data_IF_864739546481
#
_entry.id   IF_864739546481
#
_cell.length_a   1.000
_cell.length_b   1.000
_cell.length_c   1.000
_cell.angle_alpha   90.00
_cell.angle_beta   90.00
_cell.angle_gamma   90.00
#
_symmetry.space_group_name_H-M   'P 1'
#
loop_
_entity.id
_entity.type
_entity.pdbx_description
1 polymer ?
#
# COMPACT_ATOMS: atom_id res chain seq x y z
N UNK A 1 -32.23 10.89 7.27
CA UNK A 1 -30.82 10.85 7.40
C UNK A 1 -30.00 9.42 7.28
N UNK A 2 -29.34 9.14 6.52
CA UNK A 2 -28.56 7.92 6.58
C UNK A 2 -27.96 7.87 7.39
N UNK A 3 -28.25 6.70 8.36
CA UNK A 3 -27.15 6.30 9.19
C UNK A 3 -26.01 5.77 8.95
N UNK A 4 -24.58 6.83 8.83
CA UNK A 4 -23.65 6.80 8.79
C UNK A 4 -22.70 4.98 9.76
N UNK A 5 -22.35 4.46 9.21
CA UNK A 5 -21.86 3.15 9.13
C UNK A 5 -21.04 3.16 9.93
N UNK A 6 -20.19 2.45 11.27
CA UNK A 6 -18.83 3.24 11.75
C UNK A 6 -17.82 2.03 11.75
N UNK A 7 -16.62 2.60 11.20
CA UNK A 7 -16.03 2.11 11.17
C UNK A 7 -15.63 1.01 11.99
N UNK A 8 -15.41 0.91 13.02
CA UNK A 8 -15.44 -0.21 14.19
C UNK A 8 -15.94 -1.11 13.85
N UNK A 9 -17.16 -1.74 13.66
CA UNK A 9 -17.34 -2.97 12.82
C UNK A 9 -16.81 -3.85 11.55
N UNK A 10 -15.96 -3.02 11.50
CA UNK A 10 -15.34 -3.52 9.90
C UNK A 10 -13.79 -4.06 9.81
N UNK A 11 -13.01 -4.24 9.43
CA UNK A 11 -12.07 -4.56 8.84
C UNK A 11 -11.16 -4.70 7.57
N UNK A 12 -10.24 -3.58 7.38
CA UNK A 12 -9.35 -3.45 6.63
C UNK A 12 -8.46 -4.37 6.20
N UNK A 13 -8.01 -4.70 4.91
CA UNK A 13 -6.79 -5.45 4.56
C UNK A 13 -6.42 -5.12 3.19
N UNK A 14 -5.01 -5.29 2.94
CA UNK A 14 -4.33 -4.93 1.87
C UNK A 14 -3.88 -5.75 0.99
N UNK A 15 -4.03 -5.99 -0.29
CA UNK A 15 -3.47 -7.02 -0.95
C UNK A 15 -2.45 -6.25 -2.04
N UNK A 16 -0.97 -6.22 -2.21
CA UNK A 16 -0.30 -6.04 -2.99
C UNK A 16 -0.06 -6.43 -4.31
N UNK A 17 -0.01 -5.99 -5.11
CA UNK A 17 0.18 -6.40 -6.95
C UNK A 17 0.91 -6.29 -7.21
N UNK A 18 1.79 -5.14 -7.08
CA UNK A 18 2.93 -4.95 -7.59
C UNK A 18 3.21 -3.30 -7.19
N UNK A 19 4.87 -2.91 -7.87
CA UNK A 19 4.92 -1.84 -7.94
C UNK A 19 5.68 -1.27 -9.60
N UNK A 20 5.71 -0.07 -9.87
CA UNK A 20 6.28 0.83 -11.10
C UNK A 20 7.54 1.91 -10.21
N UNK A 21 8.24 1.19 -10.53
CA UNK A 21 9.78 2.21 -10.41
C UNK A 21 9.74 3.05 -11.43
N UNK A 22 9.80 4.29 -11.79
CA UNK A 22 10.45 5.31 -12.56
C UNK A 22 11.94 5.94 -12.59
N UNK A 23 12.11 5.91 -13.68
CA UNK A 23 13.76 6.00 -13.70
C UNK A 23 14.13 7.04 -14.22
N UNK A 24 15.19 8.29 -13.88
CA UNK A 24 15.03 9.50 -14.45
C UNK A 24 15.15 9.39 -16.07
N UNK A 25 15.70 8.11 -16.49
CA UNK A 25 15.81 7.91 -18.01
C UNK A 25 14.37 7.72 -18.84
N UNK A 26 13.23 8.02 -18.22
CA UNK A 26 11.44 7.78 -18.80
C UNK A 26 11.68 6.32 -18.52
N UNK A 27 12.70 5.52 -18.33
CA UNK A 27 12.47 3.94 -18.30
C UNK A 27 11.52 3.47 -17.05
N UNK A 28 10.32 2.18 -17.35
CA UNK A 28 9.47 1.90 -16.15
C UNK A 28 9.99 0.69 -15.70
N UNK A 29 10.24 0.24 -14.48
CA UNK A 29 10.42 -1.04 -14.04
C UNK A 29 9.31 -1.35 -13.10
N UNK A 30 8.78 -2.69 -13.81
CA UNK A 30 7.68 -3.37 -12.65
C UNK A 30 8.42 -4.01 -11.85
N UNK A 31 7.83 -4.10 -10.85
CA UNK A 31 8.45 -5.07 -9.61
C UNK A 31 6.58 -6.35 -9.84
N UNK A 32 6.84 -7.15 -10.14
CA UNK A 32 5.62 -7.87 -10.03
C UNK A 32 5.36 -8.73 -8.54
N UNK A 33 4.48 -9.73 -8.56
CA UNK A 33 3.73 -9.59 -7.04
C UNK A 33 4.71 -10.41 -5.99
N UNK A 34 5.37 -11.66 -6.66
CA UNK A 34 6.45 -12.71 -6.85
C UNK A 34 7.94 -11.97 -5.85
N UNK A 35 7.48 -11.04 -6.87
CA UNK A 35 9.15 -10.20 -6.06
C UNK A 35 8.93 -9.33 -5.00
N UNK A 36 7.86 -8.92 -4.66
CA UNK A 36 7.59 -7.51 -3.69
C UNK A 36 8.12 -8.20 -1.96
N UNK A 37 8.54 -9.36 -1.88
CA UNK A 37 9.26 -10.04 -0.88
C UNK A 37 10.85 -9.60 -0.95
N UNK A 38 11.41 -9.02 -1.81
CA UNK A 38 12.92 -9.30 -2.29
C UNK A 38 13.20 -7.62 -1.83
N UNK A 39 14.29 -7.49 -0.93
CA UNK A 39 14.90 -5.91 -0.44
C UNK A 39 15.69 -5.57 -1.78
N UNK A 40 14.85 -5.00 -2.65
CA UNK A 40 14.96 -4.21 -4.19
C UNK A 40 15.14 -2.88 -4.18
N UNK A 41 15.16 -1.85 -2.72
CA UNK A 41 15.41 -0.63 -2.11
C UNK A 41 16.71 -0.50 -1.04
N UNK A 42 16.67 0.39 -1.36
CA UNK A 42 18.12 1.09 -0.61
C UNK A 42 17.70 2.21 0.05
N UNK A 43 17.37 2.39 1.36
CA UNK A 43 17.03 3.56 2.12
C UNK A 43 18.56 3.72 2.33
N UNK A 44 19.09 5.22 1.95
CA UNK A 44 20.31 6.00 2.11
C UNK A 44 20.65 6.16 3.03
N UNK A 45 19.73 7.26 3.68
CA UNK A 45 19.96 7.69 4.79
C UNK A 45 19.69 6.43 6.46
N UNK A 46 19.66 5.75 6.41
CA UNK A 46 19.66 4.43 6.94
C UNK A 46 20.27 2.99 6.68
N UNK A 47 21.02 3.02 5.59
CA UNK A 47 22.00 2.22 4.70
C UNK A 47 21.35 0.83 4.91
N UNK A 48 19.68 0.58 4.72
CA UNK A 48 19.28 0.01 5.26
C UNK A 48 18.58 -0.95 3.70
N UNK A 49 18.42 -1.60 3.05
CA UNK A 49 17.48 -2.39 2.31
C UNK A 49 16.03 -2.95 2.92
N UNK A 50 15.74 -2.35 1.90
CA UNK A 50 13.64 -2.56 2.21
C UNK A 50 12.84 -3.20 0.96
N UNK A 51 12.26 -4.05 1.04
CA UNK A 51 11.18 -4.83 0.53
C UNK A 51 9.92 -3.82 -0.30
N UNK A 52 9.26 -3.55 -1.09
CA UNK A 52 8.31 -3.24 -1.65
C UNK A 52 7.16 -2.75 -0.19
N UNK A 53 6.89 -3.98 0.03
CA UNK A 53 6.13 -3.55 1.30
C UNK A 53 6.65 -2.39 2.70
N UNK A 54 7.98 -2.85 2.92
CA UNK A 54 8.53 -1.75 4.20
C UNK A 54 8.81 -0.34 3.36
N UNK A 55 9.05 -0.62 2.33
CA UNK A 55 9.28 0.65 1.37
C UNK A 55 8.27 1.80 1.41
N UNK A 56 6.89 1.14 1.34
CA UNK A 56 5.25 1.72 1.22
C UNK A 56 5.50 2.20 2.92
N UNK A 57 5.69 1.01 3.76
CA UNK A 57 5.04 1.58 5.15
C UNK A 57 6.42 2.79 5.58
N UNK A 58 7.38 2.63 5.13
CA UNK A 58 8.32 3.75 5.46
C UNK A 58 7.80 5.00 4.48
N UNK A 59 7.42 5.21 3.46
CA UNK A 59 6.76 5.96 2.95
C UNK A 59 5.66 6.74 3.48
N UNK A 60 4.91 5.78 4.01
CA UNK A 60 3.25 6.36 4.81
C UNK A 60 3.66 7.34 6.12
N UNK A 61 4.75 6.27 7.14
CA UNK A 61 5.50 6.69 8.28
C UNK A 61 5.47 8.03 8.10
N UNK A 62 6.90 8.37 7.12
CA UNK A 62 7.08 9.94 6.78
C UNK A 62 5.98 10.90 6.27
N UNK A 63 4.91 10.34 5.43
CA UNK A 63 3.71 11.14 5.47
C UNK A 63 2.65 11.35 6.68
N UNK A 64 3.27 10.65 7.54
CA UNK A 64 2.32 10.12 9.31
C UNK A 64 1.21 10.01 8.57
N UNK A 65 1.02 9.17 7.84
CA UNK A 65 -0.11 8.40 6.82
C UNK A 65 -0.67 6.68 7.39
N UNK A 66 -1.67 5.91 7.37
CA UNK A 66 -1.86 5.04 7.32
C UNK A 66 -2.42 4.41 6.08
N UNK A 67 -2.42 3.13 5.21
CA UNK A 67 -3.09 2.71 4.52
C UNK A 67 -4.75 2.42 4.55
N UNK A 68 -5.51 2.69 6.04
CA UNK A 68 -7.14 2.86 6.17
C UNK A 68 -7.11 4.27 5.96
N UNK A 69 -6.28 5.61 6.05
CA UNK A 69 -6.38 6.69 5.58
C UNK A 69 -7.51 6.62 4.30
N UNK A 70 -6.89 6.11 3.42
CA UNK A 70 -7.36 5.82 1.85
C UNK A 70 -8.71 5.01 2.77
N UNK A 71 -9.61 4.71 2.87
CA UNK A 71 -10.97 4.40 3.07
C UNK A 71 -11.12 5.10 3.08
N UNK A 72 -12.53 4.69 2.18
CA UNK A 72 -13.88 6.30 1.79
C UNK A 72 -14.91 5.51 2.60
N UNK A 73 -15.54 6.51 3.07
CA UNK A 73 -17.31 5.80 3.46
C UNK A 73 -17.72 5.48 2.40
N UNK A 74 -17.85 5.46 1.34
CA UNK A 74 -18.42 5.08 0.19
C UNK A 74 -18.30 3.35 -0.03
N UNK A 75 -16.77 2.95 0.47
CA UNK A 75 -16.18 1.35 0.21
C UNK A 75 -16.75 1.05 1.64
N UNK A 76 -17.26 1.53 2.70
CA UNK A 76 -17.22 0.92 4.35
C UNK A 76 -19.18 0.78 3.83
N UNK A 77 -19.91 1.74 3.04
CA UNK A 77 -21.27 1.40 2.83
C UNK A 77 -21.25 0.91 2.02
N UNK A 78 -21.00 0.46 0.43
CA UNK A 78 -20.32 -0.72 -0.29
C UNK A 78 -20.50 -2.14 0.63
N UNK A 79 -18.96 -2.21 1.43
CA UNK A 79 -18.94 -3.04 2.69
C UNK A 79 -20.47 -3.74 3.36
N UNK A 80 -20.97 -2.49 3.50
CA UNK A 80 -22.04 -3.26 4.95
C UNK A 80 -23.29 -3.88 3.93
N UNK A 81 -23.60 -2.79 2.38
CA UNK A 81 -24.84 -3.65 1.19
C UNK A 81 -24.22 -5.14 0.80
N UNK A 82 -22.93 -5.49 0.52
CA UNK A 82 -22.91 -6.03 -0.25
C UNK A 82 -21.71 -7.12 0.36
N UNK A 83 -21.07 -7.19 1.65
CA UNK A 83 -20.02 -7.93 2.63
C UNK A 83 -19.06 -7.70 2.28
N UNK A 84 -18.42 -6.56 1.23
CA UNK A 84 -16.73 -6.34 1.01
C UNK A 84 -17.35 -5.27 0.07
N UNK A 85 -16.07 -4.66 0.63
CA UNK A 85 -15.75 -3.09 -0.14
C UNK A 85 -14.47 -3.27 -0.78
N UNK A 86 -14.02 -2.69 -2.25
CA UNK A 86 -13.07 -2.45 -2.32
C UNK A 86 -12.36 -1.18 -3.11
N UNK A 87 -11.15 -0.98 -2.54
CA UNK A 87 -10.67 0.35 -3.50
C UNK A 87 -8.76 0.18 -3.85
N UNK A 88 -9.05 0.77 -4.87
CA UNK A 88 -7.62 0.42 -5.43
C UNK A 88 -7.24 2.35 -5.37
N UNK A 89 -6.48 2.84 -4.11
CA UNK A 89 -5.81 4.32 -3.90
C UNK A 89 -4.89 3.61 -4.81
N UNK A 90 -4.08 5.09 -5.11
CA UNK A 90 -3.04 5.53 -6.41
C UNK A 90 -2.25 5.89 -5.12
N UNK A 91 -1.33 5.06 -4.83
CA UNK A 91 -0.26 5.48 -3.94
C UNK A 91 0.81 5.48 -4.52
N UNK A 92 1.32 7.15 -4.56
CA UNK A 92 2.49 7.44 -5.23
C UNK A 92 3.31 7.92 -4.71
N UNK A 93 4.62 8.20 -4.93
CA UNK A 93 5.87 8.75 -4.07
C UNK A 93 6.58 9.61 -4.93
N UNK A 94 6.94 10.61 -4.85
CA UNK A 94 8.40 11.19 -5.48
C UNK A 94 9.50 11.23 -4.52
N UNK A 95 10.45 10.56 -4.99
CA UNK A 95 11.80 10.27 -4.20
C UNK A 95 12.85 11.62 -4.69
N UNK A 96 13.38 12.56 -3.86
CA UNK A 96 14.43 13.06 -3.58
C UNK A 96 15.46 12.18 -4.67
N UNK A 97 16.44 12.91 -5.19
CA UNK A 97 17.38 12.69 -5.10
C UNK A 97 18.70 12.30 -4.22
N UNK A 98 19.00 10.63 -3.52
CA UNK A 98 19.61 10.19 -2.64
C UNK A 98 19.02 9.89 -1.53
N UNK A 99 17.89 9.92 -1.87
CA UNK A 99 16.84 9.38 -0.40
C UNK A 99 16.30 7.98 -0.51
N UNK A 100 16.12 7.47 -1.59
CA UNK A 100 15.99 6.16 -1.87
C UNK A 100 16.86 5.62 -3.14
N UNK A 101 17.03 4.45 -3.02
CA UNK A 101 17.78 4.13 -4.60
C UNK A 101 16.99 2.46 -5.27
N UNK A 102 17.20 1.91 -5.93
CA UNK A 102 16.28 1.16 -6.68
C UNK A 102 17.41 -0.03 -6.87
N UNK A 103 17.79 -1.51 -6.79
CA UNK A 103 18.61 -2.23 -7.49
C UNK A 103 18.12 -3.00 -8.27
N UNK A 104 18.75 -2.67 -9.55
CA UNK A 104 18.79 -2.83 -10.72
C UNK A 104 19.79 -3.58 -11.44
N UNK A 105 19.73 -4.57 -11.97
CA UNK A 105 20.27 -5.46 -12.99
C UNK A 105 22.52 -5.56 -12.01
N UNK A 106 22.01 -5.89 -10.55
CA UNK A 106 23.55 -5.87 -9.75
C UNK A 106 23.52 -4.58 -8.88
N UNK A 107 23.36 -3.46 -9.63
CA UNK A 107 23.78 -1.93 -9.35
C UNK A 107 22.70 -0.99 -8.60
N UNK A 108 22.86 -0.01 -7.62
CA UNK A 108 21.65 0.67 -7.29
C UNK A 108 21.72 1.89 -7.91
N UNK A 109 20.37 2.28 -8.24
CA UNK A 109 20.24 3.29 -9.06
C UNK A 109 19.34 4.55 -8.40
N UNK A 110 19.42 5.38 -8.39
CA UNK A 110 18.37 6.56 -8.26
C UNK A 110 17.19 6.38 -9.01
N UNK A 111 15.90 6.75 -8.49
CA UNK A 111 14.53 6.92 -9.34
C UNK A 111 14.11 8.01 -8.95
N UNK A 112 12.68 8.35 -9.46
CA UNK A 112 12.23 9.96 -9.57
C UNK A 112 10.69 9.78 -9.05
N UNK A 113 9.91 8.38 -9.37
CA UNK A 113 8.86 8.23 -8.78
C UNK A 113 8.20 6.54 -8.58
N UNK A 114 7.96 6.18 -7.68
CA UNK A 114 7.25 5.20 -7.15
C UNK A 114 5.35 5.08 -7.25
N UNK A 115 5.27 4.13 -8.02
CA UNK A 115 3.44 3.71 -7.87
C UNK A 115 3.62 2.30 -6.90
N UNK A 116 2.76 2.27 -6.08
CA UNK A 116 2.03 1.04 -5.39
C UNK A 116 0.78 1.04 -6.29
N UNK A 117 0.78 -0.47 -6.28
CA UNK A 117 -0.17 -1.26 -7.30
C UNK A 117 -0.80 -2.06 -5.87
N UNK A 118 -2.06 -1.38 -4.73
CA UNK A 118 -2.04 -2.08 -3.82
C UNK A 118 -4.11 -1.69 -3.96
N UNK A 119 -4.24 -3.06 -3.88
CA UNK A 119 -6.20 -3.14 -3.34
C UNK A 119 -6.45 -2.91 -2.04
N UNK A 120 -7.40 -2.66 -1.10
CA UNK A 120 -7.80 -2.36 -0.10
C UNK A 120 -8.72 -2.93 -0.23
N UNK A 121 -9.08 -3.87 0.60
CA UNK A 121 -10.60 -4.79 1.00
C UNK A 121 -11.05 -4.43 2.27
N UNK A 122 -12.71 -3.98 2.07
CA UNK A 122 -13.01 -4.12 3.41
C UNK A 122 -14.25 -4.77 3.58
N UNK A 123 -14.13 -5.47 4.91
CA UNK A 123 -15.21 -6.38 4.98
C UNK A 123 -16.08 -6.51 6.84
N UNK A 124 -17.43 -6.40 6.83
CA UNK A 124 -17.34 -6.69 8.06
C UNK A 124 -16.89 -7.51 9.02
N UNK A 125 -16.61 -6.94 10.33
CA UNK A 125 -16.32 -8.09 10.98
C UNK A 125 -17.47 -8.89 11.31
N UNK A 126 -16.71 -10.33 11.46
CA UNK A 126 -18.19 -10.99 11.56
C UNK A 126 -17.64 -11.37 13.16
N UNK A 127 -18.67 -10.10 13.82
CA UNK A 127 -19.42 -10.85 15.09
C UNK A 127 -19.70 -12.60 14.90
N UNK A 128 -18.69 -13.06 15.78
CA UNK A 128 -18.81 -14.72 15.92
C UNK A 128 -19.34 -14.61 17.44
N UNK A 129 -20.94 -14.13 17.01
CA UNK A 129 -21.91 -14.27 18.16
C UNK A 129 -21.57 -16.01 18.22
N UNK A 130 -20.21 -16.23 19.31
CA UNK A 130 -20.72 -17.52 19.83
C UNK A 130 -21.81 -17.48 20.77
N UNK A 131 -23.08 -17.56 20.55
CA UNK A 131 -24.77 -17.98 20.89
C UNK A 131 -23.97 -19.39 20.89
N UNK A 132 -23.87 -20.17 21.74
CA UNK A 132 -24.06 -21.76 22.37
C UNK A 132 -23.95 -21.48 23.13
N UNK A 133 -25.30 -21.43 23.69
CA UNK A 133 -26.09 -21.43 25.19
C UNK A 133 -25.74 -23.07 25.74
#
# INVERSE_FOLDING_TARGET
MAEQVAWEDFQGSSDFKGADVHLPDGTVERIEKDRLGEPLFRFAAKDQMLNAHQMLQTLLHQTKSSLQDYIRQSTIDEAAAKGEGRIKPLFQAHIAKGGFQFLKDGGLVDFDKLLFDVELVVRPRTLTNSESR
#
